data_IF_342930422721
#
_entry.id   IF_342930422721
#
_cell.length_a   1.000
_cell.length_b   1.000
_cell.length_c   1.000
_cell.angle_alpha   90.00
_cell.angle_beta   90.00
_cell.angle_gamma   90.00
#
_symmetry.space_group_name_H-M   'P 1'
#
loop_
_entity.id
_entity.type
_entity.pdbx_description
1 polymer ?
#
# COMPACT_ATOMS: atom_id res chain seq x y z
N UNK A 1 1.15 -22.01 3.53
CA UNK A 1 2.05 -20.67 3.88
C UNK A 1 2.88 -20.57 2.40
N UNK A 2 1.61 -20.71 1.49
CA UNK A 2 2.07 -19.97 -0.07
C UNK A 2 1.71 -18.38 -0.67
N UNK A 3 0.26 -18.66 -0.69
CA UNK A 3 -0.45 -17.13 -1.10
C UNK A 3 0.01 -16.12 0.33
N UNK A 4 0.26 -16.35 1.24
CA UNK A 4 0.76 -15.05 1.64
C UNK A 4 2.00 -14.46 1.40
N UNK A 5 3.25 -14.94 0.50
CA UNK A 5 4.24 -14.53 -0.10
C UNK A 5 4.15 -14.17 -1.44
N UNK A 6 3.31 -14.74 -1.74
CA UNK A 6 3.19 -13.99 -3.83
C UNK A 6 2.52 -12.77 -3.66
N UNK A 7 1.32 -12.45 -2.84
CA UNK A 7 1.19 -11.54 -2.59
C UNK A 7 1.76 -10.17 -2.02
N UNK A 8 2.84 -10.66 -1.37
CA UNK A 8 3.85 -9.91 -0.94
C UNK A 8 4.63 -9.26 -1.82
N UNK A 9 4.90 -10.40 -2.69
CA UNK A 9 5.49 -9.93 -3.96
C UNK A 9 5.06 -9.38 -5.29
N UNK A 10 3.88 -9.40 -5.37
CA UNK A 10 2.90 -8.53 -5.78
C UNK A 10 2.82 -7.23 -5.65
N UNK A 11 2.75 -6.61 -4.32
CA UNK A 11 2.68 -5.40 -3.52
C UNK A 11 4.00 -4.93 -3.93
N UNK A 12 5.30 -5.64 -3.77
CA UNK A 12 6.78 -4.80 -3.70
C UNK A 12 6.97 -4.77 -5.10
N UNK A 13 6.36 -5.47 -6.36
CA UNK A 13 6.66 -4.94 -7.61
C UNK A 13 6.28 -4.02 -7.74
N UNK A 14 4.53 -4.02 -7.52
CA UNK A 14 3.89 -2.44 -7.79
C UNK A 14 4.79 -1.50 -7.47
N UNK A 15 5.04 -1.49 -5.86
CA UNK A 15 5.88 -0.47 -4.70
C UNK A 15 7.03 0.06 -5.91
N UNK A 16 7.66 -1.05 -6.16
CA UNK A 16 8.97 -0.85 -7.05
C UNK A 16 8.91 -0.03 -8.33
N UNK A 17 7.97 -0.31 -8.79
CA UNK A 17 6.90 0.77 -10.21
C UNK A 17 6.71 1.74 -10.12
N UNK A 18 5.79 2.20 -8.97
CA UNK A 18 5.71 3.26 -8.53
C UNK A 18 6.82 4.33 -8.29
N UNK A 19 7.77 3.94 -7.65
CA UNK A 19 9.39 4.48 -6.99
C UNK A 19 10.12 4.71 -8.81
N UNK A 20 9.69 3.85 -9.65
CA UNK A 20 10.53 4.13 -10.80
C UNK A 20 9.12 4.89 -11.75
N UNK A 21 8.47 5.25 -11.16
CA UNK A 21 7.64 5.89 -12.29
C UNK A 21 7.52 7.79 -11.52
N UNK A 22 6.94 7.16 -10.57
CA UNK A 22 6.64 8.72 -9.58
C UNK A 22 7.63 8.96 -8.63
N UNK A 23 8.68 8.55 -8.33
CA UNK A 23 10.12 8.66 -7.68
C UNK A 23 9.80 9.01 -6.19
N UNK A 24 9.80 10.25 -5.49
CA UNK A 24 9.41 10.24 -4.14
C UNK A 24 8.16 10.76 -4.10
N UNK A 25 6.99 10.70 -4.98
CA UNK A 25 6.00 10.97 -5.68
C UNK A 25 4.96 9.33 -4.83
N UNK A 26 5.84 8.80 -5.40
CA UNK A 26 4.93 7.46 -5.24
C UNK A 26 4.44 6.56 -4.38
N UNK A 27 4.56 7.28 -2.76
CA UNK A 27 3.68 6.80 -1.41
C UNK A 27 2.25 7.61 -1.86
N UNK A 28 2.23 9.07 -2.35
CA UNK A 28 1.02 9.33 -2.58
C UNK A 28 0.58 8.86 -3.45
N UNK A 29 0.66 8.43 -4.75
CA UNK A 29 0.15 7.65 -5.80
C UNK A 29 -0.39 6.62 -5.18
N UNK A 30 0.10 6.05 -4.36
CA UNK A 30 -0.62 4.67 -3.98
C UNK A 30 -1.80 5.05 -2.80
N UNK A 31 -1.38 5.95 -2.15
CA UNK A 31 -2.81 6.78 -1.19
C UNK A 31 -3.68 7.05 -2.22
N UNK A 32 -3.52 7.90 -3.30
CA UNK A 32 -4.36 8.28 -3.95
C UNK A 32 -5.51 7.05 -4.62
N UNK A 33 -4.62 6.18 -4.75
CA UNK A 33 -5.15 4.53 -5.92
C UNK A 33 -6.04 4.05 -4.59
N UNK A 34 -5.77 3.97 -3.17
CA UNK A 34 -6.31 3.44 -2.05
C UNK A 34 -7.73 4.35 -1.86
N UNK A 35 -7.56 5.39 -1.89
CA UNK A 35 -8.96 6.15 -1.48
C UNK A 35 -9.86 6.70 -2.66
N UNK A 36 -9.35 6.37 -4.09
CA UNK A 36 -9.87 5.86 -5.07
C UNK A 36 -10.81 4.41 -5.28
N UNK A 37 -10.21 3.45 -4.75
CA UNK A 37 -10.82 2.59 -4.51
C UNK A 37 -11.86 2.33 -3.46
N UNK A 38 -11.37 3.10 -2.21
CA UNK A 38 -12.46 2.92 -1.19
C UNK A 38 -13.87 4.11 -1.40
N UNK A 39 -14.08 4.78 -2.10
CA UNK A 39 -14.81 6.03 -2.70
C UNK A 39 -15.66 4.65 -3.87
N UNK A 40 -15.34 3.84 -4.50
CA UNK A 40 -15.44 2.66 -5.48
C UNK A 40 -16.03 1.45 -5.02
N UNK A 41 -16.06 1.77 -3.58
CA UNK A 41 -16.65 0.63 -2.82
C UNK A 41 -15.59 -0.76 -3.11
N UNK A 42 -14.39 -0.91 -4.15
CA UNK A 42 -13.29 -1.58 -4.22
C UNK A 42 -12.51 -2.36 -2.79
N UNK A 43 -13.39 -3.18 -1.73
CA UNK A 43 -12.19 -3.18 -0.89
C UNK A 43 -10.66 -3.82 -1.54
N UNK A 44 -11.00 -5.24 -2.66
CA UNK A 44 -9.50 -5.57 -2.51
C UNK A 44 -8.86 -4.74 -3.22
N UNK A 45 -8.91 -3.71 -4.23
CA UNK A 45 -8.02 -2.81 -4.55
C UNK A 45 -7.87 -1.63 -3.88
N UNK A 46 -9.06 -1.31 -2.92
CA UNK A 46 -8.08 -0.30 -1.67
C UNK A 46 -6.89 -1.41 -0.73
N UNK A 47 -7.41 -2.36 -0.45
CA UNK A 47 -6.52 -3.26 0.23
C UNK A 47 -5.16 -3.37 -0.51
N UNK A 48 -4.88 -3.74 -1.78
CA UNK A 48 -3.72 -3.98 -2.86
C UNK A 48 -3.08 -2.56 -1.96
N UNK A 49 -3.78 -1.55 -2.86
CA UNK A 49 -2.86 -0.03 -2.91
C UNK A 49 -2.11 0.17 -1.73
N UNK A 50 -3.17 0.00 -0.82
CA UNK A 50 -3.12 -0.15 0.73
C UNK A 50 -1.60 -0.65 1.21
N UNK A 51 -1.48 -1.82 0.80
CA UNK A 51 -0.01 -2.64 1.02
C UNK A 51 0.87 -2.05 0.11
N UNK A 52 0.50 -1.66 -0.93
CA UNK A 52 1.62 -1.43 -2.16
C UNK A 52 2.27 0.13 -1.24
N UNK A 53 1.62 1.23 -0.95
CA UNK A 53 2.00 2.33 0.05
C UNK A 53 2.73 2.21 0.91
N UNK A 54 2.79 1.01 1.95
CA UNK A 54 3.35 0.64 3.39
C UNK A 54 4.54 -0.11 2.55
N UNK A 55 4.60 -0.78 1.29
CA UNK A 55 5.60 -1.22 0.58
C UNK A 55 6.73 -0.03 0.28
N UNK A 56 6.31 0.74 -0.81
CA UNK A 56 6.65 2.26 -0.60
C UNK A 56 7.83 2.90 0.56
N UNK A 57 6.87 3.15 1.67
CA UNK A 57 7.42 3.78 2.57
C UNK A 57 8.49 2.86 3.20
N UNK A 58 8.67 1.81 3.11
CA UNK A 58 9.56 0.55 4.03
C UNK A 58 10.79 0.96 2.81
N UNK A 59 11.00 1.04 1.63
CA UNK A 59 11.99 0.94 0.39
C UNK A 59 12.14 2.55 0.47
N UNK A 60 11.65 3.82 0.28
CA UNK A 60 11.93 4.86 0.45
C UNK A 60 12.15 5.38 1.68
N UNK A 61 13.67 5.26 2.53
CA UNK A 61 13.53 6.02 3.56
C UNK A 61 13.49 7.53 4.04
N UNK A 62 13.47 8.02 2.56
CA UNK A 62 13.77 10.00 2.81
C UNK A 62 12.03 10.49 3.08
N UNK A 63 10.75 9.14 2.46
CA UNK A 63 9.64 9.14 3.43
C UNK A 63 9.43 8.80 4.75
N UNK A 64 9.96 9.56 5.86
CA UNK A 64 10.57 8.71 7.28
C UNK A 64 8.98 9.63 7.62
N UNK A 65 7.84 10.26 6.80
CA UNK A 65 6.61 9.99 7.77
C UNK A 65 5.93 8.86 7.58
N UNK A 66 6.03 8.52 8.59
CA UNK A 66 4.65 7.65 9.12
C UNK A 66 4.48 6.20 8.73
N UNK A 67 5.03 5.44 8.27
CA UNK A 67 5.05 3.75 8.66
C UNK A 67 4.13 3.47 9.83
N UNK A 68 3.95 4.08 10.68
CA UNK A 68 3.80 3.37 12.24
C UNK A 68 2.38 3.73 12.36
N UNK A 69 1.74 4.72 11.78
CA UNK A 69 -0.15 5.62 10.91
C UNK A 69 -0.13 4.81 10.06
N UNK A 70 0.32 4.43 8.96
CA UNK A 70 0.60 3.32 7.66
C UNK A 70 -0.19 1.91 7.97
N UNK A 71 0.94 1.30 9.27
CA UNK A 71 0.90 -0.23 9.60
C UNK A 71 -1.03 -0.24 10.70
N UNK A 72 -0.86 0.71 11.51
CA UNK A 72 -2.36 1.09 12.05
C UNK A 72 -3.78 1.19 11.48
N UNK A 73 -3.30 1.91 10.08
CA UNK A 73 -4.98 2.03 9.26
C UNK A 73 -4.77 0.44 8.76
N UNK A 74 -3.85 -0.15 7.90
CA UNK A 74 -3.49 -1.61 7.74
C UNK A 74 -4.36 -1.96 8.30
N UNK A 75 -3.58 -2.24 9.25
CA UNK A 75 -4.31 -3.32 10.56
C UNK A 75 -5.69 -2.83 11.08
N UNK A 76 -6.24 -1.77 11.21
CA UNK A 76 -7.39 -1.79 11.85
C UNK A 76 -8.53 -2.11 10.65
N UNK A 77 -7.89 -2.05 9.43
CA UNK A 77 -8.94 -2.18 8.06
C UNK A 77 -9.07 -3.97 7.93
N UNK A 78 -7.85 -4.51 8.34
CA UNK A 78 -7.53 -5.80 8.49
C UNK A 78 -9.11 -6.61 9.50
N UNK A 79 -8.92 -6.08 10.49
CA UNK A 79 -9.33 -6.37 11.32
C UNK A 79 -11.02 -6.51 11.35
N UNK A 80 -11.72 -5.63 9.92
CA UNK A 80 -12.71 -5.16 9.91
C UNK A 80 -13.92 -6.29 9.66
N UNK A 81 -15.01 -6.91 10.38
CA UNK A 81 -15.69 -7.63 9.84
C UNK A 81 -16.90 -6.97 8.77
N UNK A 82 -16.76 -7.88 7.61
CA UNK A 82 -17.19 -8.21 6.17
C UNK A 82 -18.90 -7.35 6.35
#
# INVERSE_FOLDING_TARGET
MRQRRDRRRRWRQDALHLLSVEGSNAYYEAQRRATRARLAGDRSEFFHWAKVAAEVARLSPEVEMDIAVLRTVVAEEENRPS
#
